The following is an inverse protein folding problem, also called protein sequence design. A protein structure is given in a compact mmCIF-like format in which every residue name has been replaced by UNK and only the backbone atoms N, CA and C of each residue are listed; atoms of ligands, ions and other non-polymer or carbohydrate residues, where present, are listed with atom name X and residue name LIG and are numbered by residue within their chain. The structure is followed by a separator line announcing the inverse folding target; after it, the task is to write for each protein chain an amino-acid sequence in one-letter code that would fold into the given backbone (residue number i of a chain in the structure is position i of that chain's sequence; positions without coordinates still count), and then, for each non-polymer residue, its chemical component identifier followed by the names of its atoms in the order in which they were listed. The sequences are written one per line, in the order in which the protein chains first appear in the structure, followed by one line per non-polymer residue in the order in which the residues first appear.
data_IF_960014540906
#
_entry.id   IF_960014540906
#
_cell.length_a   1.000
_cell.length_b   1.000
_cell.length_c   1.000
_cell.angle_alpha   90.00
_cell.angle_beta   90.00
_cell.angle_gamma   90.00
#
_symmetry.space_group_name_H-M   'P 1'
#
loop_
_entity.id
_entity.type
_entity.pdbx_description
1 polymer ?
#
# COMPACT_ATOMS: atom_id res chain seq x y z
N UNK A 1 -4.62 -7.51 7.01
CA UNK A 1 -4.63 -6.06 6.01
C UNK A 1 -3.52 -5.35 7.00
N UNK A 2 -3.65 -4.24 7.30
CA UNK A 2 -2.96 -3.60 8.29
C UNK A 2 -1.28 -3.72 8.19
N UNK A 3 -1.44 -5.22 8.68
CA UNK A 3 0.29 -5.73 8.48
C UNK A 3 0.73 -5.47 7.44
N UNK A 4 0.10 -6.08 6.17
CA UNK A 4 0.60 -5.13 4.75
C UNK A 4 0.95 -4.15 4.43
N UNK A 5 0.20 -3.46 5.07
CA UNK A 5 0.21 -1.70 4.70
C UNK A 5 1.26 -1.23 5.73
N UNK A 6 1.65 -1.87 6.82
CA UNK A 6 2.45 -1.33 7.75
C UNK A 6 3.90 -1.61 7.16
N UNK A 7 4.10 -2.95 6.77
CA UNK A 7 4.72 -3.79 6.52
C UNK A 7 5.61 -2.99 5.13
N UNK A 8 4.98 -2.06 4.12
CA UNK A 8 5.13 -1.53 2.68
C UNK A 8 5.88 -0.15 3.13
N UNK A 9 4.73 0.23 4.48
CA UNK A 9 5.62 2.00 4.87
C UNK A 9 6.60 1.21 5.05
N UNK A 10 7.08 0.17 6.38
CA UNK A 10 8.73 0.35 6.96
C UNK A 10 9.77 -0.37 5.79
N UNK A 11 9.59 -1.05 4.88
CA UNK A 11 9.83 -1.38 3.75
C UNK A 11 10.69 0.04 3.49
N UNK A 12 9.64 1.23 2.63
CA UNK A 12 9.68 2.19 1.95
C UNK A 12 10.51 3.00 3.07
N UNK A 13 10.34 3.20 4.53
CA UNK A 13 11.30 3.92 5.09
C UNK A 13 13.04 3.80 4.87
N UNK A 14 12.95 2.04 5.13
CA UNK A 14 14.39 1.66 5.28
C UNK A 14 14.93 1.92 3.97
N UNK A 15 14.52 2.10 2.58
CA UNK A 15 14.62 2.45 1.24
C UNK A 15 15.72 3.30 1.25
N UNK A 16 15.20 4.32 2.07
CA UNK A 16 15.72 6.02 2.04
C UNK A 16 17.50 6.09 2.65
N UNK A 17 17.87 4.95 3.52
CA UNK A 17 19.22 4.60 4.40
C UNK A 17 19.78 4.03 3.27
N UNK A 18 19.12 3.09 1.99
CA UNK A 18 19.79 2.39 1.34
C UNK A 18 20.20 3.11 0.03
N UNK A 19 21.43 2.61 -0.21
CA UNK A 19 22.23 3.06 -1.73
C UNK A 19 22.52 2.38 -2.87
N UNK A 20 22.66 0.48 -2.54
CA UNK A 20 22.55 -0.42 -3.63
C UNK A 20 21.68 -0.71 -3.99
N UNK A 21 21.78 -0.21 -5.73
CA UNK A 21 20.46 -0.13 -6.56
C UNK A 21 19.94 -1.60 -6.53
N UNK A 22 21.06 -3.63 -6.38
CA UNK A 22 20.18 -4.58 -6.56
C UNK A 22 19.52 -4.45 -5.33
N UNK A 23 19.94 -3.75 -3.63
CA UNK A 23 19.01 -4.23 -2.89
C UNK A 23 17.91 -3.20 -2.80
N UNK A 24 17.62 -1.93 -3.36
CA UNK A 24 16.80 -1.02 -3.61
C UNK A 24 15.34 -1.61 -4.45
N UNK A 25 15.97 -2.74 -5.19
CA UNK A 25 15.35 -3.19 -6.38
C UNK A 25 14.39 -4.10 -5.70
N UNK A 26 15.05 -5.36 -4.89
CA UNK A 26 14.50 -5.94 -4.19
C UNK A 26 13.64 -5.26 -3.20
N UNK A 27 14.05 -4.47 -2.25
CA UNK A 27 13.11 -3.77 -1.74
C UNK A 27 11.43 -3.03 -1.90
N UNK A 28 12.13 -2.48 -3.42
CA UNK A 28 10.87 -1.93 -4.02
C UNK A 28 9.70 -2.84 -4.33
N UNK A 29 10.40 -4.39 -5.17
CA UNK A 29 9.68 -5.74 -5.38
C UNK A 29 8.39 -6.18 -4.19
N UNK A 30 9.81 -6.23 -2.62
CA UNK A 30 9.15 -6.33 -1.78
C UNK A 30 7.10 -5.28 -1.48
N UNK A 31 7.59 -3.72 -1.75
CA UNK A 31 6.53 -3.21 -1.52
C UNK A 31 5.38 -3.62 -2.40
N UNK A 32 5.71 -3.76 -3.27
CA UNK A 32 4.45 -4.03 -4.69
C UNK A 32 4.08 -5.18 -4.35
N UNK A 33 4.32 -6.54 -3.55
CA UNK A 33 3.73 -7.78 -3.26
C UNK A 33 2.62 -7.34 -1.96
N UNK A 34 3.56 -6.63 -1.10
CA UNK A 34 2.40 -6.11 -0.02
C UNK A 34 1.40 -5.39 -0.11
N UNK A 35 1.70 -4.09 -1.41
CA UNK A 35 0.67 -3.13 -1.64
C UNK A 35 -0.77 -4.01 -2.11
N UNK A 36 0.11 -5.13 -3.25
CA UNK A 36 -0.68 -6.29 -4.29
C UNK A 36 -1.87 -6.82 -3.29
N UNK A 37 -1.01 -7.48 -2.43
CA UNK A 37 -1.91 -8.61 -1.28
C UNK A 37 -3.09 -7.50 -0.68
N UNK A 38 -2.56 -6.17 -0.23
CA UNK A 38 -3.47 -5.05 0.81
C UNK A 38 -4.26 -5.04 -0.43
N UNK A 39 -4.58 -4.60 -1.46
CA UNK A 39 -5.45 -4.61 -2.40
C UNK A 39 -6.30 -5.47 -2.61
N UNK A 40 -6.33 -6.53 -2.71
CA UNK A 40 -7.02 -7.68 -3.05
C UNK A 40 -7.64 -7.99 -1.22
N UNK A 41 -7.16 -7.86 -0.53
CA UNK A 41 -8.08 -7.12 1.12
C UNK A 41 -8.89 -6.42 0.78
N UNK A 42 -8.61 -5.33 0.41
CA UNK A 42 -9.07 -4.20 1.17
C UNK A 42 -10.64 -4.70 -0.10
N UNK A 43 -10.47 -5.11 -1.51
CA UNK A 43 -11.13 -5.51 -2.13
C UNK A 43 -12.52 -6.19 -1.92
N UNK A 44 -11.86 -7.47 -0.85
CA UNK A 44 -12.87 -8.85 -0.55
C UNK A 44 -13.67 -8.13 0.54
N UNK A 45 -12.81 -6.60 1.83
CA UNK A 45 -13.38 -6.34 2.74
C UNK A 45 -14.57 -5.65 1.97
N UNK A 46 -14.32 -5.00 1.25
CA UNK A 46 -15.43 -3.79 0.71
C UNK A 46 -16.40 -4.43 -0.14
N UNK A 47 -16.54 -6.03 -0.55
CA UNK A 47 -17.54 -6.88 -0.92
C UNK A 47 -18.29 -7.30 0.10
N UNK A 48 -17.53 -7.78 1.07
CA UNK A 48 -18.45 -8.19 2.33
C UNK A 48 -19.27 -6.67 3.02
N UNK A 49 -18.72 -5.71 3.37
CA UNK A 49 -19.09 -4.97 4.22
C UNK A 49 -20.45 -4.68 3.13
N UNK A 50 -20.25 -3.87 2.24
CA UNK A 50 -21.75 -3.89 1.47
C UNK A 50 -22.54 -4.93 1.02
N UNK A 51 -22.45 -6.04 0.86
CA UNK A 51 -23.27 -7.73 1.66
C UNK A 51 -24.26 -7.44 2.58
N UNK A 52 -22.97 -6.76 3.43
CA UNK A 52 -23.86 -6.71 5.15
C UNK A 52 -25.01 -5.30 5.31
N UNK A 53 -24.40 -4.59 4.45
CA UNK A 53 -25.34 -3.46 4.52
C UNK A 53 -26.16 -3.65 4.07
N UNK A 54 -26.09 -3.67 3.01
CA UNK A 54 -27.45 -4.46 2.29
C UNK A 54 -28.44 -5.07 3.24
N UNK A 55 -29.63 -4.67 3.65
CA UNK A 55 -30.89 -4.86 4.56
C UNK A 55 -30.31 -4.77 5.73
N UNK A 56 -29.65 -4.46 6.24
CA UNK A 56 -29.35 -3.63 7.64
C UNK A 56 -29.49 -2.19 7.95
N UNK A 57 -30.08 -2.23 9.30
CA UNK A 57 -30.09 -0.77 9.66
C UNK A 57 -28.98 -0.05 9.94
N UNK A 58 -27.82 -0.91 9.93
CA UNK A 58 -26.50 -0.13 10.17
C UNK A 58 -25.78 0.22 9.34
N UNK A 59 -26.55 0.82 8.13
CA UNK A 59 -26.14 1.21 6.74
C UNK A 59 -24.67 2.37 7.22
N UNK A 60 -25.14 3.46 7.86
CA UNK A 60 -24.02 3.89 8.46
C UNK A 60 -22.96 3.54 9.03
N UNK A 61 -23.06 3.00 10.06
CA UNK A 61 -22.10 2.26 10.72
C UNK A 61 -20.72 1.43 9.65
N UNK A 62 -21.06 0.53 8.68
CA UNK A 62 -20.58 -0.04 7.62
C UNK A 62 -20.54 0.90 6.71
N UNK A 63 -20.79 2.27 6.47
CA UNK A 63 -20.26 3.25 5.50
C UNK A 63 -19.21 3.86 6.38
N UNK A 64 -18.99 4.09 7.46
CA UNK A 64 -17.53 4.42 8.10
C UNK A 64 -16.47 3.67 8.00
N UNK A 65 -16.67 2.58 8.11
CA UNK A 65 -15.82 1.44 7.87
C UNK A 65 -15.45 1.34 6.63
N UNK A 66 -16.33 1.59 5.53
CA UNK A 66 -15.68 1.56 4.43
C UNK A 66 -14.94 3.04 3.97
N UNK A 67 -14.89 3.85 4.79
CA UNK A 67 -14.49 5.11 4.63
C UNK A 67 -13.08 5.10 4.79
N UNK A 68 -13.01 4.29 6.44
CA UNK A 68 -11.84 4.12 7.18
C UNK A 68 -11.02 3.10 5.93
N UNK A 69 -11.25 1.91 5.15
CA UNK A 69 -10.82 0.82 4.69
C UNK A 69 -10.05 1.92 3.69
N UNK A 70 -11.06 2.78 2.83
CA UNK A 70 -10.31 3.54 1.85
C UNK A 70 -8.85 4.36 2.06
N UNK A 71 -9.50 4.72 3.21
CA UNK A 71 -8.11 5.33 3.67
C UNK A 71 -6.69 5.34 3.78
N UNK A 72 -6.78 3.91 3.78
CA UNK A 72 -5.89 2.95 4.77
C UNK A 72 -5.23 2.41 3.13
N UNK A 73 -6.64 2.39 2.14
CA UNK A 73 -5.52 1.87 0.89
C UNK A 73 -5.13 3.38 0.03
N UNK A 74 -5.07 3.65 0.28
CA UNK A 74 -4.84 5.42 0.02
C UNK A 74 -3.28 5.23 0.49
N UNK A 75 -3.03 5.07 1.70
CA UNK A 75 -1.67 5.40 2.65
C UNK A 75 -1.13 4.13 1.96
N UNK A 76 -1.28 2.62 2.16
CA UNK A 76 -0.86 1.84 0.64
C UNK A 76 -0.25 2.37 -0.35
N UNK A 77 -1.21 3.15 -1.20
CA UNK A 77 -0.97 3.66 -2.38
C UNK A 77 0.19 4.60 -2.61
N UNK A 78 0.39 5.78 -1.48
CA UNK A 78 1.26 6.37 -0.94
C UNK A 78 2.52 6.14 -0.89
N UNK A 79 3.08 4.90 0.08
CA UNK A 79 4.02 4.32 0.41
C UNK A 79 4.69 3.82 -0.88
N UNK A 80 3.97 3.34 -2.16
CA UNK A 80 4.28 2.46 -3.09
C UNK A 80 5.22 3.86 -4.48
N UNK A 81 3.96 4.83 -4.04
CA UNK A 81 4.71 6.37 -4.91
C UNK A 81 6.28 6.28 -4.36
N UNK A 82 6.59 6.55 -3.18
CA UNK A 82 7.61 6.96 -2.86
C UNK A 82 8.52 5.75 -2.92
N UNK A 83 8.50 5.03 -2.68
CA UNK A 83 9.40 3.81 -3.09
C UNK A 83 10.11 4.32 -4.60
N UNK A 84 8.72 4.26 -5.60
CA UNK A 84 8.96 4.19 -6.63
C UNK A 84 9.99 5.66 -7.08
N UNK A 85 9.54 6.92 -5.98
CA UNK A 85 10.17 7.66 -6.75
C UNK A 85 11.99 7.50 -5.84
N UNK A 86 12.16 6.72 -4.78
CA UNK A 86 13.26 6.40 -4.61
C UNK A 86 14.38 5.94 -5.43
N UNK A 87 13.27 4.96 -6.03
CA UNK A 87 14.08 3.68 -7.23
C UNK A 87 14.76 5.06 -8.13
N UNK A 88 13.73 5.47 -8.95
CA UNK A 88 13.90 6.28 -9.60
C UNK A 88 14.98 7.50 -9.39
N UNK A 89 14.97 8.22 -8.14
CA UNK A 89 15.74 8.98 -7.71
C UNK A 89 17.35 8.60 -7.50
N UNK A 90 17.46 7.17 -6.81
CA UNK A 90 18.74 6.56 -6.68
C UNK A 90 19.01 5.77 -7.51
N UNK A 91 18.85 5.13 -8.47
CA UNK A 91 19.24 4.50 -9.45
C UNK A 91 18.77 4.97 -11.25
N UNK A 92 17.69 5.39 -11.14
CA UNK A 92 17.72 6.12 -12.09
C UNK A 92 18.60 7.24 -12.60
N UNK A 93 18.81 8.21 -11.69
CA UNK A 93 19.92 9.08 -11.43
C UNK A 93 21.38 8.54 -12.10
N UNK A 94 21.62 7.51 -11.78
CA UNK A 94 22.70 7.07 -12.04
C UNK A 94 22.95 6.67 -13.40
N UNK A 95 21.75 6.40 -13.88
CA UNK A 95 21.45 5.91 -15.46
C UNK A 95 21.33 6.39 -16.41
N UNK A 96 21.15 7.98 -16.16
CA UNK A 96 21.12 9.52 -17.16
C UNK A 96 22.25 10.07 -17.20
N UNK A 97 23.38 10.09 -16.35
CA UNK A 97 24.31 10.14 -15.71
C UNK A 97 25.63 9.45 -16.74
#
# INVERSE_FOLDING_TARGET
MQTSTVKAIRTTVKMINVDDADELQEMYEEVLIEENKADDLYEMIERKLVEQAEGSNAFEKYHKMLRALRKSEKIANRAISVANLLVYVKIGGHIHN
#
